data_IF_518473763072
#
_entry.id   IF_518473763072
#
_cell.length_a   1.000
_cell.length_b   1.000
_cell.length_c   1.000
_cell.angle_alpha   90.00
_cell.angle_beta   90.00
_cell.angle_gamma   90.00
#
_symmetry.space_group_name_H-M   'P 1'
#
loop_
_entity.id
_entity.type
_entity.pdbx_description
1 polymer ?
#
# COMPACT_ATOMS: atom_id res chain seq x y z
N UNK A 1 16.42 -1.03 -1.00
CA UNK A 1 16.28 -1.42 -0.10
C UNK A 1 16.14 -0.02 0.64
N UNK A 2 15.26 0.57 0.70
CA UNK A 2 14.98 2.05 1.53
C UNK A 2 16.02 2.41 2.62
N UNK A 3 16.61 3.57 2.71
CA UNK A 3 17.34 3.65 4.04
C UNK A 3 16.11 4.22 4.83
N UNK A 4 16.43 3.87 6.20
CA UNK A 4 16.07 3.45 7.95
C UNK A 4 15.07 4.85 7.76
N UNK A 5 15.58 5.71 7.37
CA UNK A 5 14.28 7.43 7.65
C UNK A 5 13.79 7.52 6.84
N UNK A 6 13.88 6.80 5.78
CA UNK A 6 12.69 7.10 4.58
C UNK A 6 11.61 5.77 5.18
N UNK A 7 12.38 4.48 5.28
CA UNK A 7 11.15 3.82 5.48
C UNK A 7 10.59 4.12 7.44
N UNK A 8 11.33 4.28 8.13
CA UNK A 8 10.45 5.03 9.38
C UNK A 8 9.39 6.02 9.29
N UNK A 9 9.27 6.77 8.11
CA UNK A 9 8.39 7.95 7.86
C UNK A 9 7.48 7.74 7.00
N UNK A 10 7.35 6.88 5.81
CA UNK A 10 6.68 5.97 5.59
C UNK A 10 5.67 4.98 6.13
N UNK A 11 6.39 4.49 7.08
CA UNK A 11 5.94 3.71 8.19
C UNK A 11 4.66 4.44 8.87
N UNK A 12 5.28 5.72 9.65
CA UNK A 12 4.35 6.02 10.92
C UNK A 12 3.26 7.13 9.55
N UNK A 13 3.13 7.34 8.66
CA UNK A 13 2.43 7.98 7.68
C UNK A 13 1.19 7.41 7.59
N UNK A 14 1.56 6.00 7.41
CA UNK A 14 0.75 4.42 6.38
C UNK A 14 0.06 4.07 7.90
N UNK A 15 0.90 4.33 9.27
CA UNK A 15 -0.23 3.64 10.17
C UNK A 15 -1.22 4.88 10.39
N UNK A 16 -0.65 6.30 10.38
CA UNK A 16 -1.92 7.33 10.49
C UNK A 16 -3.27 7.55 9.30
N UNK A 17 -2.74 7.02 7.96
CA UNK A 17 -3.53 6.82 7.52
C UNK A 17 -4.30 5.94 7.65
N UNK A 18 -4.06 4.68 7.88
CA UNK A 18 -4.54 3.30 8.47
C UNK A 18 -5.10 3.20 9.85
N UNK A 19 -5.13 3.98 10.55
CA UNK A 19 -5.53 4.06 11.94
C UNK A 19 -6.34 3.44 12.11
N UNK A 20 -7.82 3.01 11.71
CA UNK A 20 -8.76 2.54 12.27
C UNK A 20 -9.02 1.33 11.50
N UNK A 21 -7.66 0.72 11.20
CA UNK A 21 -7.36 -1.13 11.14
C UNK A 21 -6.70 -1.75 12.49
N UNK A 22 -6.39 -0.95 13.17
CA UNK A 22 -5.50 -0.97 14.46
C UNK A 22 -5.71 -0.72 15.83
N UNK A 23 -6.54 0.13 15.77
CA UNK A 23 -6.99 1.19 17.14
C UNK A 23 -8.58 1.62 16.78
N UNK A 24 -8.99 1.78 18.01
CA UNK A 24 -10.61 1.62 17.97
C UNK A 24 -11.27 2.96 17.14
N UNK A 25 -12.41 2.89 16.99
CA UNK A 25 -12.75 3.58 16.11
C UNK A 25 -13.07 5.28 16.31
N UNK A 26 -13.54 5.27 17.16
CA UNK A 26 -13.54 6.74 18.41
C UNK A 26 -12.45 7.24 18.16
N UNK A 27 -11.39 6.92 18.54
CA UNK A 27 -9.74 7.33 18.01
C UNK A 27 -9.55 7.73 16.94
N UNK A 28 -10.00 6.24 16.09
CA UNK A 28 -8.94 6.49 14.92
C UNK A 28 -9.86 7.65 13.48
N UNK A 29 -11.11 7.90 13.72
CA UNK A 29 -12.01 8.91 13.18
C UNK A 29 -10.94 10.18 12.45
N UNK A 30 -10.58 10.26 13.87
CA UNK A 30 -9.93 12.17 14.45
C UNK A 30 -8.57 12.16 13.53
N UNK A 31 -7.98 10.70 12.68
CA UNK A 31 -6.60 11.01 12.35
C UNK A 31 -6.42 10.25 10.96
N UNK A 32 -7.29 9.17 10.96
CA UNK A 32 -7.83 8.17 9.68
C UNK A 32 -6.96 9.47 8.26
N UNK A 33 -6.81 9.16 7.07
CA UNK A 33 -7.24 9.82 6.26
C UNK A 33 -7.13 9.02 5.18
N UNK A 34 -8.90 9.08 3.92
CA UNK A 34 -9.34 8.35 3.58
C UNK A 34 -8.65 8.62 2.02
N UNK A 35 -8.25 9.87 1.70
CA UNK A 35 -7.75 10.31 0.60
C UNK A 35 -5.73 10.66 1.07
N UNK A 36 -4.77 9.32 0.65
CA UNK A 36 -3.64 9.21 1.32
C UNK A 36 -2.21 9.19 0.70
N UNK A 37 -1.49 9.75 0.36
CA UNK A 37 -0.28 8.85 -0.05
C UNK A 37 0.96 9.15 0.32
N UNK A 38 1.92 8.30 0.51
CA UNK A 38 3.06 8.07 1.13
C UNK A 38 4.23 9.06 0.17
N UNK A 39 4.74 9.67 0.92
CA UNK A 39 6.02 10.58 0.78
C UNK A 39 6.66 9.83 -0.08
N UNK A 40 7.15 8.38 0.08
CA UNK A 40 8.32 7.92 -0.53
C UNK A 40 8.10 6.37 -0.99
N UNK A 41 8.44 6.00 -1.88
CA UNK A 41 7.90 4.20 -2.36
C UNK A 41 9.39 3.55 -1.50
N UNK A 42 8.34 2.37 -1.77
CA UNK A 42 9.17 1.37 -0.81
C UNK A 42 9.43 0.00 -1.92
N UNK A 43 9.88 -1.06 -1.25
CA UNK A 43 10.37 -2.35 -1.64
C UNK A 43 9.02 -3.06 -2.08
N UNK A 44 8.40 -4.29 -2.21
CA UNK A 44 7.30 -4.69 -1.75
C UNK A 44 7.22 -5.18 -0.41
N UNK A 45 8.70 -6.09 -0.44
CA UNK A 45 8.94 -6.51 1.34
C UNK A 45 8.75 -5.32 2.68
N UNK A 46 9.45 -4.03 2.25
CA UNK A 46 8.75 -3.04 2.62
C UNK A 46 7.57 -2.63 3.56
N UNK A 47 6.73 -2.59 1.86
CA UNK A 47 5.11 -2.54 2.02
C UNK A 47 4.60 -3.49 2.42
N UNK A 48 4.94 -4.77 2.23
CA UNK A 48 4.19 -5.86 2.74
C UNK A 48 4.44 -5.42 4.76
N UNK A 49 5.88 -5.67 4.94
CA UNK A 49 5.55 -4.98 6.33
C UNK A 49 5.01 -4.20 7.06
N UNK A 50 5.09 -2.73 6.37
CA UNK A 50 4.39 -1.37 6.62
C UNK A 50 2.66 -1.78 6.92
N UNK A 51 2.29 -2.32 5.71
CA UNK A 51 0.56 -2.83 5.66
C UNK A 51 0.19 -3.64 6.67
N UNK A 52 0.71 -4.80 6.70
CA UNK A 52 0.81 -5.33 8.02
C UNK A 52 1.03 -5.41 9.85
N UNK A 53 2.09 -4.23 9.74
CA UNK A 53 1.82 -3.62 11.25
C UNK A 53 0.41 -2.60 10.96
N UNK A 54 -0.04 -1.97 10.23
CA UNK A 54 -1.05 -1.08 9.96
C UNK A 54 -2.52 -1.83 10.18
N UNK A 55 -1.99 -3.15 10.16
CA UNK A 55 -3.71 -4.40 10.43
C UNK A 55 -4.16 -3.78 8.54
N UNK A 56 -3.82 -3.62 7.92
CA UNK A 56 -4.70 -3.37 6.41
C UNK A 56 -4.95 -4.65 6.11
N UNK A 57 -4.95 -5.56 6.61
CA UNK A 57 -5.81 -7.01 6.18
C UNK A 57 -6.97 -7.26 6.72
N UNK A 58 -7.40 -5.95 7.00
CA UNK A 58 -9.04 -5.95 7.54
C UNK A 58 -9.78 -5.56 6.76
N UNK A 59 -8.98 -4.72 5.07
CA UNK A 59 -9.68 -4.44 4.05
C UNK A 59 -9.97 -5.38 2.85
N UNK A 60 -11.42 -5.81 2.97
CA UNK A 60 -12.12 -6.76 1.87
C UNK A 60 -11.09 -7.74 1.18
N UNK A 61 -11.08 -7.86 0.35
CA UNK A 61 -9.87 -8.63 -0.46
C UNK A 61 -8.42 -8.97 -0.23
N UNK A 62 -8.08 -7.35 0.11
CA UNK A 62 -6.49 -7.64 0.47
C UNK A 62 -5.45 -7.99 1.38
N UNK A 63 -4.57 -9.45 1.14
CA UNK A 63 -3.99 -9.87 1.77
C UNK A 63 -2.63 -8.92 1.94
N UNK A 64 -1.73 -8.87 2.35
CA UNK A 64 -0.08 -8.54 2.58
C UNK A 64 0.80 -9.13 1.52
N UNK A 65 0.58 -10.30 1.81
CA UNK A 65 1.12 -11.76 1.16
C UNK A 65 0.91 -11.12 -0.44
N UNK A 66 0.21 -10.84 -0.97
CA UNK A 66 -0.23 -10.17 -2.56
C UNK A 66 0.97 -9.57 -3.03
N UNK A 67 1.96 -8.85 -1.83
CA UNK A 67 2.75 -8.00 -2.25
C UNK A 67 4.21 -9.01 -2.90
N UNK A 68 3.88 -10.12 -2.50
CA UNK A 68 5.15 -10.88 -3.07
C UNK A 68 5.07 -11.59 -4.66
N UNK A 69 4.16 -11.27 -5.29
CA UNK A 69 4.05 -11.40 -6.26
C UNK A 69 4.43 -10.51 -7.17
N UNK A 70 4.80 -9.21 -6.89
CA UNK A 70 5.66 -8.05 -7.40
C UNK A 70 6.90 -8.33 -7.52
N UNK A 71 7.41 -8.01 -8.25
CA UNK A 71 8.97 -7.99 -8.80
C UNK A 71 10.03 -7.16 -7.39
N UNK A 72 10.48 -7.51 -6.83
CA UNK A 72 11.35 -6.94 -5.57
C UNK A 72 12.14 -5.75 -6.09
N UNK A 73 12.40 -5.59 -7.33
CA UNK A 73 12.55 -4.11 -7.87
C UNK A 73 11.85 -3.00 -8.55
N UNK A 74 10.57 -3.49 -7.80
CA UNK A 74 9.29 -2.61 -8.65
C UNK A 74 9.59 -1.24 -7.15
N UNK A 75 9.14 -0.62 -7.30
CA UNK A 75 8.95 0.31 -5.96
C UNK A 75 7.18 1.11 -6.06
N UNK A 76 7.02 0.39 -4.93
CA UNK A 76 5.47 0.68 -4.38
C UNK A 76 5.44 2.24 -3.23
N UNK A 77 4.44 2.97 -4.05
CA UNK A 77 4.04 4.14 -3.12
C UNK A 77 2.61 3.70 -2.45
N UNK A 78 2.70 3.10 -1.29
CA UNK A 78 1.82 3.03 -0.30
C UNK A 78 0.42 4.00 -0.14
N UNK A 79 -0.75 4.05 -0.72
CA UNK A 79 -1.83 5.07 -0.88
C UNK A 79 -2.95 4.27 -0.17
N UNK A 80 -4.29 5.06 -0.22
CA UNK A 80 -5.30 5.06 0.40
C UNK A 80 -6.35 6.03 -0.35
N UNK A 81 -7.57 5.44 -0.86
CA UNK A 81 -8.53 6.37 -1.76
C UNK A 81 -9.59 5.53 -1.50
N UNK A 82 -10.19 5.87 -0.52
CA UNK A 82 -11.78 5.08 0.50
C UNK A 82 -10.88 3.64 1.12
N UNK A 83 -10.26 3.34 0.29
CA UNK A 83 -10.10 1.41 0.17
C UNK A 83 -8.15 1.68 0.39
N UNK A 84 -7.77 0.71 -0.12
CA UNK A 84 -6.39 -0.22 -0.45
C UNK A 84 -5.88 0.13 -1.41
N UNK A 85 -5.07 1.36 -1.88
CA UNK A 85 -4.32 1.56 -2.74
C UNK A 85 -3.43 1.09 -3.27
N UNK A 86 -2.42 0.88 -4.17
CA UNK A 86 -0.98 1.09 -4.65
C UNK A 86 -0.48 1.46 -5.85
N UNK A 87 0.51 2.29 -6.12
CA UNK A 87 1.61 3.11 -7.11
C UNK A 87 2.47 2.02 -7.38
N UNK A 88 2.23 1.59 -8.12
CA UNK A 88 3.51 0.79 -8.18
C UNK A 88 4.19 0.60 -9.35
N UNK A 89 5.92 1.40 -9.73
CA UNK A 89 6.43 1.51 -11.01
C UNK A 89 7.47 0.00 -11.30
N UNK A 90 7.36 -0.13 -11.95
CA UNK A 90 7.58 -2.02 -12.79
C UNK A 90 9.47 -1.21 -13.17
N UNK A 91 9.95 -2.26 -12.83
CA UNK A 91 11.23 -2.46 -12.94
C UNK A 91 11.93 -4.02 -13.12
N UNK A 92 12.66 -4.61 -14.61
CA UNK A 92 11.75 -4.32 -16.39
C UNK A 92 10.61 -5.72 -16.12
N UNK A 93 9.78 -6.21 -14.57
CA UNK A 93 9.07 -7.60 -15.14
C UNK A 93 7.89 -6.72 -15.73
N UNK A 94 6.87 -7.59 -16.14
CA UNK A 94 5.56 -7.64 -16.30
C UNK A 94 4.96 -6.84 -15.15
N UNK A 95 3.77 -6.52 -14.91
CA UNK A 95 3.15 -5.99 -14.05
C UNK A 95 1.70 -7.32 -13.81
N UNK A 96 1.80 -7.34 -12.88
CA UNK A 96 0.24 -8.85 -12.34
C UNK A 96 -0.65 -8.10 -12.37
N UNK A 97 -1.48 -8.60 -13.12
CA UNK A 97 -3.18 -8.37 -13.51
C UNK A 97 -3.64 -8.35 -12.15
N UNK A 98 -5.02 -7.27 -12.96
CA UNK A 98 -6.15 -7.24 -11.37
C UNK A 98 -6.32 -8.20 -10.50
N UNK A 99 -6.62 -9.74 -11.04
CA UNK A 99 -7.10 -10.87 -10.72
C UNK A 99 -5.82 -11.82 -10.26
N UNK A 100 -4.43 -11.32 -10.22
CA UNK A 100 -3.57 -12.25 -9.54
C UNK A 100 -3.58 -11.73 -8.28
N UNK A 101 -4.01 -10.59 -8.07
CA UNK A 101 -3.61 -9.74 -6.68
C UNK A 101 -4.85 -9.50 -6.02
N UNK A 102 -5.72 -10.08 -6.81
CA UNK A 102 -7.48 -9.91 -6.39
C UNK A 102 -8.03 -8.55 -6.10
N UNK A 103 -7.06 -7.49 -6.97
CA UNK A 103 -7.56 -6.23 -6.88
C UNK A 103 -8.40 -6.25 -7.95
N UNK A 104 -10.09 -5.01 -7.84
CA UNK A 104 -10.86 -4.53 -8.45
C UNK A 104 -10.15 -3.87 -9.61
N UNK A 105 -9.82 -3.15 -9.34
CA UNK A 105 -9.62 -1.98 -10.44
C UNK A 105 -7.59 -1.86 -10.51
N UNK A 106 -7.20 -2.12 -11.84
CA UNK A 106 -5.83 -2.03 -11.99
C UNK A 106 -5.82 -1.19 -13.19
N UNK A 107 -5.07 0.49 -13.15
CA UNK A 107 -4.97 1.21 -14.15
C UNK A 107 -3.48 2.01 -14.60
N UNK A 108 -3.78 2.40 -15.66
CA UNK A 108 -2.12 2.28 -15.73
C UNK A 108 -2.20 4.38 -15.86
N UNK A 109 -1.82 4.79 -14.93
CA UNK A 109 -1.46 6.56 -14.98
C UNK A 109 -0.17 6.76 -14.51
N UNK A 110 0.29 7.75 -15.44
CA UNK A 110 1.62 8.22 -15.58
C UNK A 110 3.05 7.79 -15.37
N UNK A 111 3.16 6.08 -16.20
CA UNK A 111 4.13 6.04 -15.55
C UNK A 111 4.36 4.28 -14.15
N UNK A 112 2.98 4.56 -13.33
CA UNK A 112 2.63 3.75 -12.35
C UNK A 112 1.43 2.75 -13.29
N UNK A 113 1.36 1.93 -12.74
CA UNK A 113 0.16 1.00 -12.06
C UNK A 113 -0.72 1.21 -11.20
N UNK A 114 -1.73 1.77 -10.94
CA UNK A 114 -2.49 1.82 -9.76
C UNK A 114 -3.55 0.35 -9.53
N UNK A 115 -3.29 -0.09 -8.51
CA UNK A 115 -3.85 -1.19 -7.77
C UNK A 115 -5.07 -0.52 -6.57
N UNK A 116 -6.05 -0.75 -6.94
CA UNK A 116 -7.49 -1.01 -6.19
C UNK A 116 -8.20 -1.44 -5.15
N UNK A 117 -8.76 -1.75 -4.30
CA UNK A 117 -9.40 -2.78 -3.57
C UNK A 117 -10.24 -1.58 -2.60
N UNK A 118 -11.43 -2.59 -3.17
CA UNK A 118 -12.79 -1.74 -2.57
C UNK A 118 -13.67 -2.25 -1.46
#
# INVERSE_FOLDING_TARGET
MTDKATFDQVRKEVMTAYADCYMPWEQAKAIRQLDFRASAPVSPSEAQKILTEAGVSCYNNFQTSLLEIFHQDSLVTIAREGSVCLYVQSWPASMPSASEVYADEVDQQGGFFRYWWD
#
